data_IF_262912213494
#
_entry.id   IF_262912213494
#
_cell.length_a   1.000
_cell.length_b   1.000
_cell.length_c   1.000
_cell.angle_alpha   90.00
_cell.angle_beta   90.00
_cell.angle_gamma   90.00
#
_symmetry.space_group_name_H-M   'P 1'
#
loop_
_entity.id
_entity.type
_entity.pdbx_description
1 polymer ?
#
# COMPACT_ATOMS: atom_id res chain seq x y z
N UNK A 1 -7.63 21.79 -1.79
CA UNK A 1 -6.66 22.13 -2.78
C UNK A 1 -6.09 20.95 -3.19
N UNK A 2 -6.93 20.37 -4.80
CA UNK A 2 -6.49 19.51 -5.29
C UNK A 2 -4.61 19.27 -5.55
N UNK A 3 -4.25 18.57 -4.93
CA UNK A 3 -2.57 18.09 -5.04
C UNK A 3 -2.43 17.35 -5.80
N UNK A 4 -1.97 18.21 -7.10
CA UNK A 4 -1.65 17.26 -8.43
C UNK A 4 -0.25 16.63 -7.97
N UNK A 5 -0.97 15.01 -8.03
CA UNK A 5 -0.19 14.09 -7.93
C UNK A 5 0.94 13.70 -9.12
N UNK A 6 2.56 13.78 -8.11
CA UNK A 6 3.47 13.29 -9.03
C UNK A 6 3.11 12.15 -10.44
N UNK A 7 3.77 12.81 -11.53
CA UNK A 7 3.98 11.37 -12.18
C UNK A 7 4.70 10.08 -11.78
N UNK A 8 4.30 9.02 -12.18
CA UNK A 8 5.05 7.72 -11.86
C UNK A 8 6.10 7.45 -12.69
N UNK A 9 6.74 6.36 -12.39
CA UNK A 9 7.81 6.06 -13.69
C UNK A 9 7.23 4.65 -13.70
N UNK A 10 6.75 4.91 -14.83
CA UNK A 10 5.91 3.54 -15.23
C UNK A 10 6.57 2.10 -15.43
N UNK A 11 8.25 2.17 -15.37
CA UNK A 11 9.34 1.36 -15.43
C UNK A 11 8.96 0.70 -13.69
N UNK A 12 9.13 1.56 -12.71
CA UNK A 12 9.32 1.06 -11.35
C UNK A 12 7.56 0.63 -11.26
N UNK A 13 6.17 0.91 -11.16
CA UNK A 13 5.34 0.66 -11.40
C UNK A 13 5.52 -0.87 -12.03
N UNK A 14 5.86 -1.11 -13.15
CA UNK A 14 6.03 -2.40 -13.85
C UNK A 14 6.23 -3.66 -13.10
N UNK A 15 7.77 -2.88 -12.51
CA UNK A 15 8.42 -3.70 -11.47
C UNK A 15 7.59 -4.49 -10.20
N UNK A 16 6.94 -2.94 -9.66
CA UNK A 16 5.79 -3.08 -8.49
C UNK A 16 4.56 -4.31 -8.53
N UNK A 17 4.13 -4.32 -9.83
CA UNK A 17 3.68 -5.37 -10.62
C UNK A 17 3.50 -6.57 -10.54
N UNK A 18 4.37 -6.96 -11.00
CA UNK A 18 5.09 -7.99 -10.84
C UNK A 18 5.11 -8.93 -9.27
N UNK A 19 5.66 -8.44 -8.86
CA UNK A 19 5.36 -8.39 -7.09
C UNK A 19 3.93 -8.86 -7.02
N UNK A 20 2.79 -7.68 -7.20
CA UNK A 20 1.35 -7.86 -6.86
C UNK A 20 0.82 -8.63 -7.50
N UNK A 21 1.29 -9.27 -8.20
CA UNK A 21 0.57 -10.18 -9.71
C UNK A 21 0.52 -11.70 -8.35
N UNK A 22 2.24 -11.92 -8.33
CA UNK A 22 2.53 -13.34 -7.06
C UNK A 22 1.76 -13.05 -5.94
N UNK A 23 1.47 -12.16 -5.70
CA UNK A 23 0.24 -12.28 -4.13
C UNK A 23 -0.81 -12.14 -4.29
N UNK A 24 -1.64 -11.73 -5.61
CA UNK A 24 -2.79 -11.85 -5.94
C UNK A 24 -3.44 -12.97 -6.35
N UNK A 25 -1.97 -14.25 -7.31
CA UNK A 25 -2.42 -15.22 -7.64
C UNK A 25 -2.25 -16.01 -6.18
N UNK A 26 -1.40 -15.60 -5.29
CA UNK A 26 -1.70 -16.81 -3.87
C UNK A 26 -2.64 -16.41 -2.85
N UNK A 27 -3.10 -15.33 -2.99
CA UNK A 27 -4.66 -15.28 -2.82
C UNK A 27 -5.79 -16.13 -3.27
N UNK A 28 -5.71 -15.83 -4.31
CA UNK A 28 -6.64 -16.61 -5.39
C UNK A 28 -6.65 -18.26 -5.35
N UNK A 29 -4.70 -18.77 -5.24
CA UNK A 29 -5.08 -19.99 -4.45
C UNK A 29 -5.27 -20.75 -3.66
N UNK A 30 -5.61 -19.54 -2.25
CA UNK A 30 -6.08 -19.60 -1.06
C UNK A 30 -7.87 -19.54 -0.74
N UNK A 31 -8.10 -19.52 -2.15
CA UNK A 31 -9.76 -18.88 -2.33
C UNK A 31 -10.41 -17.73 -1.84
N UNK A 32 -9.34 -16.78 -2.17
CA UNK A 32 -9.61 -15.65 -2.02
C UNK A 32 -10.70 -14.82 -3.29
N UNK A 33 -11.65 -14.04 -2.42
CA UNK A 33 -12.64 -13.40 -3.27
C UNK A 33 -12.37 -11.98 -3.56
N UNK A 34 -11.38 -11.11 -4.44
CA UNK A 34 -10.75 -9.89 -4.50
C UNK A 34 -11.60 -8.99 -4.26
N UNK A 35 -13.33 -8.89 -4.98
CA UNK A 35 -13.75 -7.94 -4.73
C UNK A 35 -14.61 -7.71 -3.67
N UNK A 36 -14.14 -8.67 -2.57
CA UNK A 36 -14.60 -8.46 -0.95
C UNK A 36 -13.52 -7.10 -0.51
N UNK A 37 -14.34 -5.81 -0.01
CA UNK A 37 -13.09 -4.89 0.53
C UNK A 37 -12.84 -5.47 2.09
N UNK A 38 -11.80 -5.06 2.08
CA UNK A 38 -11.18 -5.02 3.40
C UNK A 38 -9.66 -4.87 3.76
N UNK A 39 -9.54 -4.62 5.10
CA UNK A 39 -8.32 -3.79 5.39
C UNK A 39 -7.03 -4.22 4.86
N UNK A 40 -6.42 -3.53 3.72
CA UNK A 40 -5.28 -3.66 3.15
C UNK A 40 -3.94 -2.80 3.92
N UNK A 41 -2.95 -3.23 4.33
CA UNK A 41 -1.65 -2.58 5.10
C UNK A 41 -0.87 -2.01 4.15
N UNK A 42 -0.09 -1.26 4.46
CA UNK A 42 0.89 -0.76 3.70
C UNK A 42 2.27 -0.30 4.27
N UNK A 43 3.31 -0.74 4.07
CA UNK A 43 4.00 0.15 4.39
C UNK A 43 5.28 1.20 4.35
N UNK A 44 6.08 1.85 4.37
CA UNK A 44 7.07 2.75 4.26
C UNK A 44 7.95 3.08 4.70
N UNK A 45 9.29 2.81 4.54
CA UNK A 45 10.44 3.26 5.04
C UNK A 45 11.13 4.66 5.06
N UNK A 46 11.42 5.32 6.11
CA UNK A 46 11.77 6.84 6.13
C UNK A 46 12.50 6.79 7.50
N UNK A 47 12.28 8.05 7.60
CA UNK A 47 12.42 9.10 8.96
C UNK A 47 11.36 9.61 9.55
N UNK A 48 11.12 9.70 10.83
CA UNK A 48 10.16 10.09 11.96
C UNK A 48 9.30 11.50 11.50
N UNK A 49 10.39 12.40 10.81
CA UNK A 49 9.94 13.94 10.16
C UNK A 49 9.21 13.45 8.99
N UNK A 50 9.64 12.53 8.06
CA UNK A 50 9.11 12.20 7.08
C UNK A 50 7.58 11.49 6.71
N UNK A 51 7.32 10.52 7.84
CA UNK A 51 6.18 9.99 8.51
C UNK A 51 5.07 11.17 8.55
N UNK A 52 5.15 11.79 9.60
CA UNK A 52 4.40 13.15 9.68
C UNK A 52 3.53 13.76 8.20
N UNK A 53 4.70 13.97 7.45
CA UNK A 53 4.29 14.47 5.76
C UNK A 53 3.66 13.18 5.21
N UNK A 54 4.04 11.85 5.33
CA UNK A 54 3.13 10.51 4.47
C UNK A 54 1.60 11.09 5.28
N UNK A 55 1.48 10.73 6.76
CA UNK A 55 -0.05 10.96 7.66
C UNK A 55 -0.56 12.21 6.77
N UNK A 56 -0.23 13.34 6.97
CA UNK A 56 -0.98 14.14 6.14
C UNK A 56 -1.26 13.96 4.52
N UNK A 57 -0.46 13.62 4.06
CA UNK A 57 -1.27 13.29 2.39
C UNK A 57 -1.98 11.90 2.46
N UNK A 58 -1.56 10.46 3.28
CA UNK A 58 -2.32 9.57 3.13
C UNK A 58 -3.72 9.71 3.56
N UNK A 59 -3.89 10.11 4.86
CA UNK A 59 -4.84 10.83 5.82
C UNK A 59 -6.16 10.97 3.91
N UNK A 60 -5.94 11.64 3.37
CA UNK A 60 -6.51 12.67 2.05
C UNK A 60 -7.49 11.64 1.53
N UNK A 61 -6.28 9.97 1.45
CA UNK A 61 -7.00 9.22 0.72
C UNK A 61 -7.55 8.10 1.25
N UNK A 62 -7.94 7.98 2.32
CA UNK A 62 -7.99 7.27 3.68
C UNK A 62 -7.73 5.84 3.97
N UNK A 63 -6.20 6.83 4.41
CA UNK A 63 -5.15 5.68 5.00
C UNK A 63 -5.45 6.56 6.46
N UNK A 64 -5.06 5.02 7.84
CA UNK A 64 -5.17 5.28 8.98
C UNK A 64 -3.41 4.85 9.13
N UNK A 65 -2.85 5.20 10.66
CA UNK A 65 -2.06 4.95 10.80
C UNK A 65 -1.95 3.28 11.69
N UNK A 66 -1.26 2.59 11.66
CA UNK A 66 -1.39 1.56 12.35
C UNK A 66 -0.14 1.44 13.27
N UNK A 67 1.00 1.75 12.80
CA UNK A 67 1.95 1.54 13.57
C UNK A 67 3.13 1.69 13.34
N UNK A 68 4.32 2.22 14.05
CA UNK A 68 5.74 2.33 13.58
C UNK A 68 6.26 1.32 14.25
N UNK A 69 7.43 1.12 13.37
CA UNK A 69 8.05 -0.34 13.81
C UNK A 69 10.12 0.16 13.62
N UNK A 70 10.83 -0.01 14.05
CA UNK A 70 12.30 -0.22 13.59
C UNK A 70 12.80 -1.42 14.04
N UNK A 71 13.55 -1.70 12.99
CA UNK A 71 13.91 -3.45 12.31
C UNK A 71 15.24 -3.42 13.81
N UNK A 72 16.30 -4.47 13.17
CA UNK A 72 17.01 -4.88 13.43
C UNK A 72 18.21 -4.41 13.26
N UNK A 73 18.52 -3.35 12.16
CA UNK A 73 19.45 -2.53 11.25
C UNK A 73 19.24 -0.95 12.19
N UNK A 74 17.75 -0.86 12.19
CA UNK A 74 17.55 0.51 12.86
C UNK A 74 16.61 1.52 11.95
N UNK A 75 15.86 0.89 11.11
CA UNK A 75 15.73 1.27 9.93
C UNK A 75 14.27 1.73 10.39
N UNK A 76 13.68 2.82 10.32
CA UNK A 76 12.09 2.82 10.63
C UNK A 76 11.31 2.66 9.26
N UNK A 77 10.36 1.91 9.76
CA UNK A 77 8.52 1.49 9.36
C UNK A 77 7.86 2.18 9.65
N UNK A 78 6.41 2.54 8.52
CA UNK A 78 5.35 3.28 9.01
C UNK A 78 4.38 2.26 8.11
N UNK A 79 3.53 1.85 9.34
CA UNK A 79 2.55 1.06 8.71
C UNK A 79 1.19 1.63 8.68
N UNK A 80 0.46 1.99 7.81
CA UNK A 80 -0.93 2.22 6.99
C UNK A 80 -1.58 1.19 6.71
N UNK A 81 -3.01 1.18 7.25
CA UNK A 81 -4.23 0.93 6.67
C UNK A 81 -5.56 1.66 5.97
N UNK A 82 -5.81 1.01 4.75
CA UNK A 82 -6.91 0.91 4.09
C UNK A 82 -7.64 0.14 4.12
N UNK A 83 -9.32 0.57 4.08
CA UNK A 83 -10.41 -0.55 3.45
C UNK A 83 -10.35 -0.25 1.72
N UNK A 84 -10.25 -1.43 1.38
CA UNK A 84 -10.35 -1.15 -0.55
C UNK A 84 -9.91 -3.16 -0.59
N UNK A 85 -11.27 -3.42 -2.56
CA UNK A 85 -10.99 -4.90 -2.72
C UNK A 85 -9.59 -5.06 -3.17
N UNK A 86 -9.09 -6.07 -3.16
CA UNK A 86 -8.03 -6.40 -4.06
C UNK A 86 -7.70 -6.83 -5.33
N UNK A 87 -9.05 -6.62 -6.13
CA UNK A 87 -8.77 -7.02 -7.19
C UNK A 87 -7.71 -6.32 -8.20
N UNK A 88 -7.22 -6.74 -9.52
CA UNK A 88 -5.76 -6.24 -10.46
C UNK A 88 -6.20 -4.61 -10.65
N UNK A 89 -6.87 -3.93 -10.63
CA UNK A 89 -7.51 -2.75 -10.67
C UNK A 89 -7.02 -1.97 -9.50
N UNK A 90 -7.82 -2.18 -8.65
CA UNK A 90 -7.57 -1.89 -7.34
C UNK A 90 -5.92 -1.91 -6.44
N UNK A 91 -5.62 -3.02 -6.50
CA UNK A 91 -4.49 -3.10 -6.54
C UNK A 91 -3.34 -2.24 -7.09
N UNK A 92 -3.07 -1.92 -8.75
CA UNK A 92 -2.78 -1.44 -9.36
C UNK A 92 -2.57 0.27 -8.85
N UNK A 93 -4.09 0.73 -8.73
CA UNK A 93 -4.43 1.87 -8.22
C UNK A 93 -3.64 2.17 -6.99
N UNK A 94 -3.62 1.12 -5.70
CA UNK A 94 -3.02 1.60 -4.66
C UNK A 94 -1.68 1.54 -4.79
N UNK A 95 -0.94 0.72 -4.95
CA UNK A 95 0.47 0.67 -5.81
C UNK A 95 1.09 1.82 -6.63
N UNK A 96 0.39 2.64 -7.49
CA UNK A 96 0.51 3.51 -8.11
C UNK A 96 0.45 4.77 -7.24
N UNK A 97 -0.62 4.76 -5.95
CA UNK A 97 -0.42 6.15 -5.25
C UNK A 97 0.29 5.82 -4.29
N UNK A 98 0.78 4.96 -3.50
CA UNK A 98 1.74 4.73 -2.88
C UNK A 98 3.26 5.50 -3.50
N UNK A 99 3.68 5.06 -4.61
CA UNK A 99 4.80 5.12 -5.49
C UNK A 99 4.41 7.21 -5.03
N UNK A 100 3.25 7.76 -5.50
CA UNK A 100 2.92 9.04 -5.71
C UNK A 100 3.48 9.62 -4.31
N UNK A 101 3.05 9.03 -3.26
CA UNK A 101 3.70 9.25 -2.02
C UNK A 101 4.74 8.99 -1.52
N UNK A 102 5.47 8.24 -1.97
CA UNK A 102 7.13 8.25 -2.18
C UNK A 102 7.82 9.16 -2.41
N UNK A 103 7.16 9.96 -4.00
CA UNK A 103 8.28 10.92 -4.41
C UNK A 103 7.87 12.24 -3.90
N UNK A 104 6.72 12.36 -3.19
CA UNK A 104 5.98 13.34 -2.29
C UNK A 104 6.60 13.57 -0.98
N UNK A 105 7.04 12.36 -0.20
CA UNK A 105 7.58 12.63 1.01
C UNK A 105 9.06 12.42 1.14
N UNK A 106 9.69 11.49 -0.07
CA UNK A 106 11.12 10.92 0.13
C UNK A 106 11.43 10.21 0.95
N UNK A 107 9.90 9.41 0.87
CA UNK A 107 10.09 7.67 1.51
C UNK A 107 10.25 7.29 0.81
N UNK A 108 10.83 5.70 1.35
CA UNK A 108 10.57 4.14 0.33
C UNK A 108 9.20 3.82 0.09
N UNK A 109 8.56 3.49 -0.60
CA UNK A 109 7.13 2.04 -0.49
C UNK A 109 7.84 0.88 -0.37
N UNK A 110 7.38 0.14 0.65
CA UNK A 110 7.99 -1.23 1.04
C UNK A 110 6.95 -2.23 0.72
N UNK A 111 5.50 -2.21 0.00
CA UNK A 111 5.08 -3.11 -0.11
C UNK A 111 3.50 -3.04 0.92
N UNK A 112 2.82 -3.89 0.09
CA UNK A 112 1.14 -4.30 0.94
C UNK A 112 0.86 -5.22 1.44
N UNK A 113 -0.03 -5.60 2.07
CA UNK A 113 -0.39 -6.54 2.23
C UNK A 113 -1.87 -7.17 2.76
N UNK A 114 -2.36 -8.28 2.54
CA UNK A 114 -3.46 -8.17 3.25
C UNK A 114 -4.30 -9.80 3.82
N UNK A 115 -4.88 -9.95 4.46
CA UNK A 115 -5.50 -10.92 4.71
C UNK A 115 -6.79 -11.40 3.55
N UNK A 116 -6.35 -13.24 3.22
CA UNK A 116 -7.74 -13.70 2.62
C UNK A 116 -8.77 -13.25 2.69
N UNK A 117 -10.02 -13.09 1.86
CA UNK A 117 -11.27 -13.15 2.33
C UNK A 117 -11.82 -14.30 1.50
N UNK A 118 -11.98 -15.10 1.88
CA UNK A 118 -12.86 -16.00 1.63
C UNK A 118 -14.71 -16.25 1.67
N UNK A 119 -15.01 -15.91 0.61
CA UNK A 119 -16.90 -15.75 0.78
C UNK A 119 -17.30 -16.83 1.13
N UNK A 120 -17.55 -16.79 2.60
CA UNK A 120 -18.23 -17.14 3.89
C UNK A 120 -19.89 -17.20 3.60
N UNK A 121 -20.75 -18.22 2.83
CA UNK A 121 -21.26 -18.45 3.02
C UNK A 121 -21.89 -18.74 4.77
N UNK A 122 -22.70 -18.18 5.20
CA UNK A 122 -23.13 -17.80 6.71
C UNK A 122 -23.79 -19.43 6.89
#
# INVERSE_FOLDING_TARGET
MSQNLPPVDEARLAAEWEADKDVLANLAANGDVARIARPVDVSFRGSEKDFERVLTIASQFGFVELDREEDEEGDLFLFLECVQPVDEASIRALTRKCLQIEILCGVEYDGWGCEAQAGGVH
#
